data_IF_535794294618
#
_entry.id   IF_535794294618
#
_cell.length_a   1.000
_cell.length_b   1.000
_cell.length_c   1.000
_cell.angle_alpha   90.00
_cell.angle_beta   90.00
_cell.angle_gamma   90.00
#
_symmetry.space_group_name_H-M   'P 1'
#
loop_
_entity.id
_entity.type
_entity.pdbx_description
1 polymer ?
#
# COMPACT_ATOMS: atom_id res chain seq x y z
N UNK A 1 12.54 -27.22 18.06
CA UNK A 1 11.99 -25.98 16.90
C UNK A 1 13.22 -25.05 16.74
N UNK A 2 13.84 -25.32 15.57
CA UNK A 2 15.10 -23.81 15.27
C UNK A 2 14.71 -23.01 15.49
N UNK A 3 15.23 -21.89 16.08
CA UNK A 3 15.64 -20.49 16.36
C UNK A 3 14.99 -20.19 14.71
N UNK A 4 15.44 -20.31 13.92
CA UNK A 4 15.51 -19.84 12.68
C UNK A 4 13.73 -19.98 12.36
N UNK A 5 13.04 -21.28 12.88
CA UNK A 5 11.73 -21.28 12.16
C UNK A 5 10.36 -20.83 13.10
N UNK A 6 11.04 -19.99 14.46
CA UNK A 6 10.50 -18.66 14.78
C UNK A 6 10.59 -17.48 14.43
N UNK A 7 11.96 -17.27 13.53
CA UNK A 7 12.41 -16.09 13.37
C UNK A 7 11.26 -15.92 11.51
N UNK A 8 11.32 -16.54 11.04
CA UNK A 8 10.97 -17.10 9.47
C UNK A 8 9.34 -17.23 9.47
N UNK A 9 9.52 -17.95 10.48
CA UNK A 9 7.88 -18.92 10.26
C UNK A 9 8.25 -20.57 9.53
N UNK A 10 7.29 -21.14 9.71
CA UNK A 10 7.31 -22.44 9.06
C UNK A 10 7.27 -22.46 7.38
N UNK A 11 7.96 -22.99 7.21
CA UNK A 11 7.72 -23.64 5.16
C UNK A 11 6.33 -24.01 4.90
N UNK A 12 5.54 -23.28 4.28
CA UNK A 12 4.79 -23.74 3.87
C UNK A 12 4.88 -24.66 3.08
N UNK A 13 3.47 -25.77 2.94
CA UNK A 13 3.12 -26.75 1.63
C UNK A 13 2.39 -26.07 0.24
N UNK A 14 2.78 -26.19 -0.66
CA UNK A 14 2.05 -25.45 -1.59
C UNK A 14 0.59 -25.71 -2.07
N UNK A 15 0.23 -26.53 -0.97
CA UNK A 15 -1.21 -27.05 -0.73
C UNK A 15 -1.91 -26.37 0.35
N UNK A 16 -1.20 -26.12 1.24
CA UNK A 16 -1.69 -25.23 2.74
C UNK A 16 -1.69 -23.28 2.15
N UNK A 17 -1.45 -22.67 1.05
CA UNK A 17 -1.24 -21.79 0.75
C UNK A 17 -2.65 -20.89 0.36
N UNK A 18 -3.67 -21.71 0.02
CA UNK A 18 -4.95 -21.01 -0.49
C UNK A 18 -6.20 -21.06 0.77
N UNK A 19 -5.62 -21.96 1.44
CA UNK A 19 -6.66 -21.58 3.22
C UNK A 19 -5.35 -21.08 4.11
N UNK A 20 -4.36 -20.32 4.20
CA UNK A 20 -3.64 -19.31 5.25
C UNK A 20 -4.50 -17.52 5.02
N UNK A 21 -5.15 -17.32 5.29
CA UNK A 21 -5.71 -16.14 5.66
C UNK A 21 -4.38 -15.26 6.54
N UNK A 22 -3.98 -14.58 5.85
CA UNK A 22 -3.19 -13.23 6.66
C UNK A 22 -3.75 -12.71 8.22
N UNK A 23 -3.21 -12.56 8.76
CA UNK A 23 -3.93 -12.10 10.16
C UNK A 23 -3.68 -10.50 10.00
N UNK A 24 -4.17 -9.70 10.58
CA UNK A 24 -4.37 -8.20 10.28
C UNK A 24 -2.72 -7.97 11.00
N UNK A 25 -2.44 -8.56 11.84
CA UNK A 25 -0.60 -8.36 12.51
C UNK A 25 0.08 -8.59 11.57
N UNK A 26 0.21 -9.39 10.49
CA UNK A 26 0.88 -9.27 9.17
C UNK A 26 0.35 -8.72 8.12
N UNK A 27 -0.38 -8.81 7.79
CA UNK A 27 -1.58 -7.89 7.07
C UNK A 27 -0.95 -6.30 6.82
N UNK A 28 -1.18 -5.54 7.92
CA UNK A 28 -1.10 -4.54 7.95
C UNK A 28 0.43 -4.23 7.11
N UNK A 29 1.77 -4.97 7.93
CA UNK A 29 2.74 -4.58 7.23
C UNK A 29 2.70 -5.14 5.72
N UNK A 30 2.65 -5.72 5.39
CA UNK A 30 2.77 -6.39 4.20
C UNK A 30 2.18 -5.80 2.77
N UNK A 31 0.91 -5.03 3.53
CA UNK A 31 0.03 -4.14 2.13
C UNK A 31 0.45 -2.21 2.53
N UNK A 32 0.78 -2.42 3.98
CA UNK A 32 1.05 -0.96 4.24
C UNK A 32 2.67 -0.39 3.82
N UNK A 33 3.50 -1.65 3.47
CA UNK A 33 4.87 -1.39 2.79
C UNK A 33 4.35 -0.99 1.50
N UNK A 34 3.66 -1.60 0.65
CA UNK A 34 3.67 -1.16 -0.28
C UNK A 34 3.06 0.17 -0.49
N UNK A 35 1.98 1.02 -0.19
CA UNK A 35 1.69 2.11 0.58
C UNK A 35 2.97 3.04 0.83
N UNK A 36 3.39 2.50 1.69
CA UNK A 36 4.79 3.16 1.81
C UNK A 36 5.54 3.78 0.73
N UNK A 37 6.06 2.31 0.04
CA UNK A 37 7.04 2.60 -0.90
C UNK A 37 6.81 3.63 -2.29
N UNK A 38 5.19 3.41 -2.34
CA UNK A 38 4.65 4.62 -2.97
C UNK A 38 4.60 5.96 -2.46
N UNK A 39 4.42 5.98 -1.76
CA UNK A 39 4.45 7.58 -0.85
C UNK A 39 6.16 8.39 -0.71
N UNK A 40 6.89 7.39 -0.55
CA UNK A 40 8.49 7.47 -0.54
C UNK A 40 9.00 7.75 -1.82
N UNK A 41 8.56 7.02 -3.24
CA UNK A 41 9.06 7.22 -4.53
C UNK A 41 8.34 8.03 -5.07
N UNK A 42 6.72 8.18 -5.35
CA UNK A 42 6.36 9.47 -5.93
C UNK A 42 6.66 10.51 -5.78
N UNK A 43 6.63 11.45 -4.63
CA UNK A 43 7.11 12.99 -4.92
C UNK A 43 8.40 12.70 -5.46
N UNK A 44 9.54 12.01 -5.03
CA UNK A 44 10.50 12.14 -5.86
C UNK A 44 10.45 11.85 -7.06
N UNK A 45 10.35 11.00 -8.29
CA UNK A 45 9.77 10.72 -9.43
C UNK A 45 9.13 12.43 -9.92
N UNK A 46 8.23 12.54 -9.60
CA UNK A 46 6.99 13.39 -10.03
C UNK A 46 8.19 15.12 -9.79
N UNK A 47 9.24 15.22 -9.37
CA UNK A 47 10.25 15.88 -8.84
C UNK A 47 11.10 16.51 -10.05
N UNK A 48 11.59 15.16 -10.05
CA UNK A 48 12.68 14.69 -11.10
C UNK A 48 12.14 14.78 -12.95
N UNK A 49 10.92 14.67 -13.33
CA UNK A 49 10.09 15.16 -14.38
C UNK A 49 10.40 16.25 -14.14
N UNK A 50 10.04 17.05 -13.19
CA UNK A 50 10.02 18.65 -13.39
C UNK A 50 11.75 19.37 -13.25
N UNK A 51 12.50 18.92 -13.30
CA UNK A 51 13.47 19.39 -13.28
C UNK A 51 14.34 20.08 -13.92
N UNK A 52 13.63 20.29 -15.51
CA UNK A 52 13.36 21.33 -17.11
C UNK A 52 12.91 22.42 -16.62
N UNK A 53 12.04 22.48 -15.72
CA UNK A 53 11.31 24.19 -15.35
C UNK A 53 11.99 24.44 -13.91
N UNK A 54 13.41 23.90 -13.65
CA UNK A 54 14.26 24.70 -12.15
C UNK A 54 13.23 24.89 -11.41
N UNK A 55 13.29 25.93 -10.72
CA UNK A 55 12.42 26.85 -9.17
C UNK A 55 11.34 26.71 -9.59
N UNK A 56 10.75 27.22 -11.16
CA UNK A 56 9.33 27.11 -11.09
C UNK A 56 8.32 25.48 -10.77
N UNK A 57 9.38 24.80 -10.80
CA UNK A 57 8.94 23.24 -10.56
C UNK A 57 8.25 23.17 -9.08
N UNK A 58 9.34 23.81 -8.33
CA UNK A 58 8.82 23.82 -6.52
C UNK A 58 7.42 24.75 -6.28
N UNK A 59 7.55 25.38 -7.53
CA UNK A 59 5.67 25.97 -7.04
C UNK A 59 4.54 25.33 -7.55
N UNK A 60 4.80 24.47 -9.19
CA UNK A 60 3.78 23.53 -9.72
C UNK A 60 3.88 22.53 -8.63
N UNK A 61 4.86 21.62 -7.77
CA UNK A 61 4.94 20.26 -7.39
C UNK A 61 3.51 20.20 -6.26
N UNK A 62 3.28 21.13 -5.51
CA UNK A 62 1.99 21.37 -4.26
C UNK A 62 0.64 21.22 -5.49
N UNK A 63 0.57 21.91 -6.25
CA UNK A 63 -0.70 21.83 -7.16
C UNK A 63 -0.85 20.20 -8.16
N UNK A 64 0.15 19.66 -8.31
CA UNK A 64 0.41 18.17 -8.83
C UNK A 64 -0.01 17.25 -7.98
N UNK A 65 0.44 17.16 -6.46
CA UNK A 65 0.34 16.10 -5.17
C UNK A 65 -1.25 16.61 -4.41
N UNK A 66 -1.77 17.91 -4.37
CA UNK A 66 -2.85 17.89 -4.27
C UNK A 66 -3.86 16.69 -4.85
N UNK A 67 -4.34 17.04 -5.66
CA UNK A 67 -5.50 15.71 -6.61
C UNK A 67 -4.64 14.52 -6.06
N UNK A 68 -3.98 14.52 -6.21
CA UNK A 68 -2.86 12.55 -5.78
C UNK A 68 -3.43 12.50 -4.13
N UNK A 69 -3.31 13.53 -3.44
CA UNK A 69 -3.59 13.20 -2.10
C UNK A 69 -5.37 13.31 -1.74
N UNK A 70 -6.34 14.33 -2.50
CA UNK A 70 -7.64 14.35 -2.44
C UNK A 70 -8.15 12.91 -3.11
N UNK A 71 -7.49 12.03 -4.57
CA UNK A 71 -7.65 10.62 -4.85
C UNK A 71 -7.64 9.93 -3.56
N UNK A 72 -6.57 10.03 -3.06
CA UNK A 72 -5.99 8.91 -2.01
C UNK A 72 -7.12 9.07 -0.82
N UNK A 73 -7.56 10.15 -0.39
CA UNK A 73 -8.12 10.03 0.46
C UNK A 73 -10.29 9.93 0.27
N UNK A 74 -10.64 9.88 -1.16
CA UNK A 74 -11.54 9.12 -1.84
C UNK A 74 -11.32 7.94 -1.46
N UNK A 75 -10.34 7.19 -2.17
CA UNK A 75 -9.84 6.03 -2.14
C UNK A 75 -9.99 5.04 -0.71
N UNK A 76 -9.46 5.91 0.43
CA UNK A 76 -9.28 5.71 1.74
C UNK A 76 -10.71 5.58 2.05
N UNK A 77 -11.54 5.81 2.16
CA UNK A 77 -12.93 6.36 1.97
C UNK A 77 -13.86 5.41 1.47
N UNK A 78 -13.56 4.85 0.25
CA UNK A 78 -14.28 3.87 -0.26
C UNK A 78 -14.04 2.96 0.13
N UNK A 79 -12.63 2.58 0.39
CA UNK A 79 -12.68 1.24 0.99
C UNK A 79 -13.27 0.95 2.30
N UNK A 80 -13.38 2.10 3.28
CA UNK A 80 -13.59 2.01 4.68
C UNK A 80 -15.42 1.76 4.33
N UNK A 81 -16.57 2.03 3.40
CA UNK A 81 -17.29 1.91 2.78
C UNK A 81 -17.50 0.32 2.58
N UNK A 82 -16.43 -0.22 1.72
CA UNK A 82 -16.44 -1.68 1.37
C UNK A 82 -16.07 -2.65 2.60
N UNK A 83 -15.23 -2.20 3.32
CA UNK A 83 -14.65 -2.94 4.54
C UNK A 83 -16.17 -3.21 5.13
N UNK A 84 -16.86 -2.20 5.57
CA UNK A 84 -17.95 -2.02 6.49
C UNK A 84 -19.01 -2.75 5.76
N UNK A 85 -19.06 -2.82 4.45
CA UNK A 85 -20.38 -3.44 3.50
C UNK A 85 -19.96 -5.12 3.90
N UNK A 86 -18.71 -5.30 3.70
CA UNK A 86 -18.16 -6.83 2.93
C UNK A 86 -17.58 -7.39 4.56
N UNK A 87 -17.60 -7.36 5.88
CA UNK A 87 -16.77 -7.76 6.71
C UNK A 87 -16.21 -9.31 6.90
N UNK A 88 -16.76 -10.45 5.83
CA UNK A 88 -15.96 -11.81 5.64
C UNK A 88 -15.34 -11.46 4.14
N UNK A 89 -15.49 -10.75 3.32
CA UNK A 89 -14.51 -10.76 1.99
C UNK A 89 -13.18 -10.27 2.19
N UNK A 90 -12.46 -10.40 2.13
CA UNK A 90 -11.01 -10.03 2.31
C UNK A 90 -10.48 -9.48 0.69
N UNK A 91 -11.47 -9.26 -0.19
CA UNK A 91 -11.03 -8.30 -1.13
C UNK A 91 -12.19 -8.10 -2.81
N UNK A 92 -11.61 -7.69 -3.65
CA UNK A 92 -12.21 -7.12 -4.29
C UNK A 92 -13.18 -7.52 -5.65
N UNK A 93 -12.25 -8.98 -5.49
CA UNK A 93 -13.01 -10.05 -6.56
C UNK A 93 -13.78 -11.23 -5.76
N UNK A 94 -14.66 -10.83 -5.01
CA UNK A 94 -15.22 -11.87 -4.11
C UNK A 94 -17.07 -11.20 -3.89
#
# INVERSE_FOLDING_TARGET
MKIVDLLLGRRLANREGEQRRIGWVAGVPAMGLDGLGSSSYGPEAALTVMIPLGAAGLHAIGWVIAPIVGLLAILYLSYRQVLAAYPSNGGAYT
#
